data_IF_272951107441
#
_entry.id   IF_272951107441
#
_cell.length_a   1.000
_cell.length_b   1.000
_cell.length_c   1.000
_cell.angle_alpha   90.00
_cell.angle_beta   90.00
_cell.angle_gamma   90.00
#
_symmetry.space_group_name_H-M   'P 1'
#
loop_
_entity.id
_entity.type
_entity.pdbx_description
1 polymer ?
#
# COMPACT_ATOMS: atom_id res chain seq x y z
N UNK A 1 -17.10 -47.53 7.14
CA UNK A 1 -17.25 -46.21 7.88
C UNK A 1 -18.38 -45.61 7.44
N UNK A 2 -19.46 -44.88 8.22
CA UNK A 2 -20.49 -43.81 7.62
C UNK A 2 -19.31 -42.70 7.60
N UNK A 3 -20.17 -42.41 6.30
CA UNK A 3 -20.07 -40.81 5.47
C UNK A 3 -19.50 -39.59 6.21
N UNK A 4 -20.42 -40.10 7.42
CA UNK A 4 -20.32 -38.62 8.49
C UNK A 4 -19.20 -39.05 9.60
N UNK A 5 -18.52 -39.88 9.45
CA UNK A 5 -17.67 -40.62 10.33
C UNK A 5 -16.22 -40.10 9.47
N UNK A 6 -16.25 -40.24 8.32
CA UNK A 6 -14.90 -40.37 7.10
C UNK A 6 -14.65 -38.40 7.47
N UNK A 7 -16.20 -37.61 7.35
CA UNK A 7 -16.41 -36.38 7.37
C UNK A 7 -15.96 -35.72 8.50
N UNK A 8 -16.17 -36.21 9.64
CA UNK A 8 -16.01 -35.92 10.66
C UNK A 8 -14.12 -35.68 11.26
N UNK A 9 -13.64 -37.13 10.96
CA UNK A 9 -12.07 -37.46 11.46
C UNK A 9 -11.24 -36.37 10.26
N UNK A 10 -11.87 -36.21 8.83
CA UNK A 10 -11.38 -35.12 7.64
C UNK A 10 -11.13 -33.73 8.40
N UNK A 11 -12.61 -32.98 8.50
CA UNK A 11 -12.84 -32.08 9.52
C UNK A 11 -11.65 -31.70 10.72
N UNK A 12 -11.44 -32.87 11.56
CA UNK A 12 -10.46 -32.83 12.44
C UNK A 12 -9.21 -32.70 11.98
N UNK A 13 -8.90 -33.78 11.21
CA UNK A 13 -7.40 -33.70 11.05
C UNK A 13 -6.63 -32.50 10.10
N UNK A 14 -7.88 -31.68 9.51
CA UNK A 14 -7.50 -30.35 8.62
C UNK A 14 -6.95 -29.30 9.72
N UNK A 15 -8.39 -29.36 10.96
CA UNK A 15 -8.12 -28.15 11.96
C UNK A 15 -6.94 -28.41 12.30
N UNK A 16 -6.80 -29.59 13.23
CA UNK A 16 -5.29 -30.37 13.64
C UNK A 16 -3.86 -29.50 13.11
N UNK A 17 -4.22 -30.07 11.62
CA UNK A 17 -3.35 -29.73 10.78
C UNK A 17 -2.71 -27.95 10.87
N UNK A 18 -4.12 -27.38 10.48
CA UNK A 18 -3.78 -25.84 10.46
C UNK A 18 -3.56 -24.99 11.87
N UNK A 19 -3.97 -25.85 13.28
CA UNK A 19 -3.36 -25.40 14.40
C UNK A 19 -1.84 -25.51 14.32
N UNK A 20 -1.25 -26.71 13.98
CA UNK A 20 0.09 -27.03 13.39
C UNK A 20 0.51 -25.97 12.70
N UNK A 21 0.22 -25.77 11.60
CA UNK A 21 0.78 -24.83 10.81
C UNK A 21 0.66 -23.18 11.17
N UNK A 22 -0.03 -23.06 12.18
CA UNK A 22 0.04 -22.02 13.18
C UNK A 22 0.73 -21.36 13.69
N UNK A 23 1.18 -22.32 14.51
CA UNK A 23 2.29 -22.47 15.67
C UNK A 23 3.23 -22.57 15.02
N UNK A 24 3.69 -23.58 14.02
CA UNK A 24 4.89 -23.49 13.20
C UNK A 24 5.38 -21.97 12.61
N UNK A 25 4.06 -21.31 11.91
CA UNK A 25 4.60 -20.12 11.27
C UNK A 25 4.13 -18.93 12.10
N UNK A 26 4.43 -19.04 13.36
CA UNK A 26 3.70 -17.95 14.13
C UNK A 26 2.75 -17.13 14.17
N UNK A 27 1.80 -17.54 13.12
CA UNK A 27 0.69 -16.89 12.84
C UNK A 27 -0.88 -17.55 13.12
N UNK A 28 -1.84 -16.60 13.25
CA UNK A 28 -2.95 -16.81 13.77
C UNK A 28 -3.44 -17.99 12.21
N UNK A 29 -4.44 -19.01 12.91
CA UNK A 29 -5.26 -19.84 11.93
C UNK A 29 -5.97 -19.24 10.68
N UNK A 30 -6.81 -17.97 11.26
CA UNK A 30 -7.52 -17.38 10.49
C UNK A 30 -6.82 -16.98 9.42
N UNK A 31 -5.28 -16.28 9.36
CA UNK A 31 -4.44 -15.87 8.29
C UNK A 31 -4.39 -17.15 7.33
N UNK A 32 -3.69 -18.54 7.86
CA UNK A 32 -4.07 -19.69 6.83
C UNK A 32 -4.96 -19.92 6.13
N UNK A 33 -5.96 -19.65 6.74
CA UNK A 33 -7.16 -19.91 6.09
C UNK A 33 -7.59 -18.75 4.58
N UNK A 34 -7.39 -17.43 5.43
CA UNK A 34 -7.36 -16.49 4.50
C UNK A 34 -6.23 -16.50 3.10
N UNK A 35 -4.95 -16.40 3.84
CA UNK A 35 -4.49 -16.86 2.15
C UNK A 35 -4.89 -18.01 1.79
N UNK A 36 -5.12 -19.09 2.26
CA UNK A 36 -5.47 -20.73 1.12
C UNK A 36 -6.42 -20.26 0.25
N UNK A 37 -7.67 -19.75 0.80
CA UNK A 37 -8.52 -18.37 0.24
C UNK A 37 -8.52 -17.78 -0.69
N UNK A 38 -7.43 -16.98 -0.98
CA UNK A 38 -6.66 -15.95 -1.84
C UNK A 38 -5.86 -16.90 -3.08
N UNK A 39 -5.22 -17.95 -2.41
CA UNK A 39 -4.79 -18.65 -3.53
C UNK A 39 -5.91 -19.56 -4.04
N UNK A 40 -6.72 -20.28 -3.65
CA UNK A 40 -7.31 -20.70 -4.87
C UNK A 40 -8.23 -19.88 -5.36
N UNK A 41 -8.86 -18.99 -5.08
CA UNK A 41 -9.76 -17.94 -5.67
C UNK A 41 -8.59 -17.56 -6.79
N UNK A 42 -7.08 -16.97 -6.78
CA UNK A 42 -6.40 -16.83 -7.95
C UNK A 42 -5.98 -17.51 -8.26
N UNK A 43 -6.41 -19.29 -8.32
CA UNK A 43 -5.31 -20.56 -8.72
C UNK A 43 -5.64 -20.14 -10.64
N UNK A 44 -5.11 -20.47 -10.92
CA UNK A 44 -5.27 -20.56 -12.66
C UNK A 44 -5.43 -19.21 -13.64
N UNK A 45 -5.59 -17.92 -12.86
CA UNK A 45 -5.80 -17.07 -13.66
C UNK A 45 -4.47 -16.78 -14.63
N UNK A 46 -4.64 -16.40 -15.95
CA UNK A 46 -3.21 -16.02 -16.52
C UNK A 46 -3.19 -14.44 -16.29
N UNK A 47 -1.67 -14.53 -15.51
CA UNK A 47 -1.63 -12.81 -15.66
C UNK A 47 -1.41 -11.96 -16.92
N UNK A 48 -1.31 -12.50 -17.93
CA UNK A 48 -1.45 -12.04 -19.11
C UNK A 48 -2.76 -11.47 -19.65
N UNK A 49 -3.86 -12.00 -19.71
CA UNK A 49 -5.14 -12.19 -19.99
C UNK A 49 -6.02 -10.97 -18.75
N UNK A 50 -5.17 -10.84 -17.29
CA UNK A 50 -6.01 -10.53 -16.31
C UNK A 50 -5.40 -8.92 -16.50
N UNK A 51 -4.26 -8.60 -17.41
CA UNK A 51 -3.93 -7.22 -18.30
C UNK A 51 -4.36 -7.05 -19.18
N UNK A 52 -5.48 -6.73 -19.04
CA UNK A 52 -6.48 -6.04 -20.43
C UNK A 52 -5.61 -4.66 -20.64
N UNK A 53 -4.81 -4.68 -21.56
CA UNK A 53 -3.85 -3.48 -22.03
C UNK A 53 -5.16 -2.20 -22.44
N UNK A 54 -6.15 -2.27 -23.36
CA UNK A 54 -7.12 -1.53 -24.15
C UNK A 54 -7.82 -1.28 -22.64
N UNK A 55 -8.30 -2.32 -21.72
CA UNK A 55 -9.09 -1.60 -20.82
C UNK A 55 -8.74 -0.31 -19.83
N UNK A 56 -7.72 -1.02 -19.24
CA UNK A 56 -6.54 -0.35 -18.55
C UNK A 56 -6.61 1.32 -18.75
N UNK A 57 -5.58 0.94 -20.19
CA UNK A 57 -5.44 2.43 -21.45
C UNK A 57 -6.75 3.19 -21.29
N UNK A 58 -7.68 3.35 -21.78
CA UNK A 58 -8.96 4.02 -21.50
C UNK A 58 -9.20 4.34 -20.28
N UNK A 59 -9.29 3.27 -19.14
CA UNK A 59 -9.66 4.04 -17.64
C UNK A 59 -9.11 4.88 -17.14
N UNK A 60 -7.83 4.47 -17.56
CA UNK A 60 -6.25 5.45 -16.85
C UNK A 60 -6.65 6.94 -17.54
N UNK A 61 -6.73 6.88 -19.24
CA UNK A 61 -6.66 7.87 -19.81
C UNK A 61 -7.92 9.02 -19.05
N UNK A 62 -8.78 8.44 -18.79
CA UNK A 62 -10.45 9.36 -17.84
C UNK A 62 -10.16 10.28 -16.78
N UNK A 63 -11.51 10.65 -16.39
CA UNK A 63 -11.81 11.24 -15.12
C UNK A 63 -11.89 9.50 -14.33
N UNK A 64 -11.27 9.85 -13.14
CA UNK A 64 -12.24 9.17 -12.11
C UNK A 64 -13.00 9.30 -11.46
N UNK A 65 -14.34 8.47 -11.72
CA UNK A 65 -15.24 8.71 -11.00
C UNK A 65 -15.70 8.29 -9.60
N UNK A 66 -15.96 8.27 -8.98
CA UNK A 66 -15.69 8.28 -7.28
C UNK A 66 -16.88 7.24 -7.37
N UNK A 67 -16.66 5.97 -6.89
CA UNK A 67 -18.27 4.94 -6.35
C UNK A 67 -18.80 5.43 -5.19
N UNK A 68 -19.71 5.34 -5.63
CA UNK A 68 -21.63 5.87 -4.62
C UNK A 68 -20.94 5.04 -3.45
N UNK A 69 -20.80 3.95 -3.47
CA UNK A 69 -19.97 3.41 -1.60
C UNK A 69 -19.37 4.25 -1.48
N UNK A 70 -17.97 4.61 -1.85
CA UNK A 70 -17.46 5.61 -1.53
C UNK A 70 -17.78 7.19 -0.77
N UNK A 71 -18.51 7.37 -2.25
CA UNK A 71 -19.46 8.96 -2.00
C UNK A 71 -20.25 9.07 -0.82
N UNK A 72 -21.25 8.04 -0.77
CA UNK A 72 -22.49 7.92 -0.25
C UNK A 72 -22.27 7.84 1.96
N UNK A 73 -20.73 6.32 1.65
CA UNK A 73 -21.21 5.61 3.03
C UNK A 73 -20.14 6.08 3.55
N UNK A 74 -18.99 6.58 2.93
CA UNK A 74 -17.12 7.03 3.43
C UNK A 74 -17.41 8.31 3.09
N UNK A 75 -17.97 9.28 2.54
CA UNK A 75 -17.85 10.81 2.97
C UNK A 75 -16.83 10.95 1.86
N UNK A 76 -16.18 10.47 1.21
CA UNK A 76 -15.33 11.28 0.26
C UNK A 76 -16.06 12.31 -1.08
N UNK A 77 -15.26 13.46 -1.01
CA UNK A 77 -15.44 14.22 -1.62
C UNK A 77 -14.53 14.76 -2.75
N UNK A 78 -14.77 15.25 -4.47
CA UNK A 78 -13.51 16.25 -4.75
C UNK A 78 -13.56 17.38 -3.57
N UNK A 79 -12.37 17.38 -3.58
CA UNK A 79 -11.14 18.89 -3.23
C UNK A 79 -11.11 19.38 -4.39
N UNK A 80 -10.49 18.76 -5.22
CA UNK A 80 -10.15 19.38 -6.28
C UNK A 80 -10.51 18.35 -7.58
N UNK A 81 -11.23 18.57 -8.67
CA UNK A 81 -11.72 17.77 -9.36
C UNK A 81 -10.95 17.63 -11.00
N UNK A 82 -10.22 19.20 -11.35
CA UNK A 82 -9.27 18.47 -12.33
C UNK A 82 -7.99 18.19 -11.89
N UNK A 83 -7.57 18.13 -10.52
CA UNK A 83 -6.29 17.52 -10.36
C UNK A 83 -6.78 15.86 -9.67
N UNK A 84 -8.09 15.68 -9.79
CA UNK A 84 -8.61 14.30 -9.03
C UNK A 84 -7.77 14.20 -7.73
N UNK A 85 -8.22 14.96 -6.85
CA UNK A 85 -8.07 14.91 -5.26
C UNK A 85 -9.03 14.62 -4.71
N UNK A 86 -9.46 13.78 -4.00
CA UNK A 86 -10.38 13.27 -2.92
C UNK A 86 -10.04 14.39 -1.66
N UNK A 87 -11.11 14.14 -0.87
CA UNK A 87 -10.89 14.43 0.60
C UNK A 87 -12.32 14.14 1.28
N UNK A 88 -11.70 13.78 2.82
CA UNK A 88 -12.51 13.26 3.29
C UNK A 88 -12.45 13.87 4.68
N UNK A 89 -13.51 14.46 5.74
CA UNK A 89 -12.86 15.11 6.90
C UNK A 89 -13.83 13.95 8.21
N UNK A 90 -13.06 13.86 8.73
CA UNK A 90 -12.94 13.50 9.66
C UNK A 90 -14.84 13.31 10.42
N UNK A 91 -15.19 12.31 10.85
CA UNK A 91 -16.36 12.23 11.97
C UNK A 91 -16.17 13.03 13.30
N UNK A 92 -14.85 12.81 13.74
CA UNK A 92 -14.89 13.60 15.11
C UNK A 92 -14.02 14.81 14.53
N UNK A 93 -13.86 15.81 15.53
CA UNK A 93 -13.85 17.36 15.15
C UNK A 93 -11.84 17.18 14.92
N UNK A 94 -11.51 17.43 13.81
CA UNK A 94 -10.28 17.43 13.69
C UNK A 94 -9.48 18.28 14.30
N UNK A 95 -7.74 17.73 14.82
CA UNK A 95 -7.08 18.43 15.42
C UNK A 95 -5.93 19.14 14.54
N UNK A 96 -6.64 19.27 13.49
CA UNK A 96 -5.84 19.97 12.03
C UNK A 96 -4.45 18.73 11.78
N UNK A 97 -4.72 17.55 11.98
CA UNK A 97 -3.98 16.08 11.42
C UNK A 97 -4.53 16.20 9.93
N UNK A 98 -3.68 15.81 8.78
CA UNK A 98 -3.97 15.38 7.88
C UNK A 98 -3.19 14.01 7.67
N UNK A 99 -4.14 12.83 6.85
CA UNK A 99 -3.62 11.85 6.73
C UNK A 99 -3.54 12.31 4.82
N UNK A 100 -2.41 12.69 4.29
CA UNK A 100 -2.05 12.75 2.87
C UNK A 100 -1.64 11.13 2.25
N UNK A 101 -2.72 10.64 1.71
CA UNK A 101 -2.79 9.28 1.21
C UNK A 101 -2.33 8.60 0.14
N UNK A 102 -1.78 7.86 -0.38
CA UNK A 102 -1.35 7.22 -1.61
C UNK A 102 -1.62 6.19 -1.69
N UNK A 103 -3.06 5.58 -2.50
CA UNK A 103 -3.21 4.12 -2.79
C UNK A 103 -2.14 3.42 -3.58
N UNK A 104 -2.14 1.93 -3.01
CA UNK A 104 -1.53 0.97 -3.90
C UNK A 104 -2.53 0.49 -5.00
N UNK A 105 -2.02 -0.37 -5.56
CA UNK A 105 -2.81 -1.20 -7.42
C UNK A 105 -2.03 -1.10 -8.13
N UNK A 106 -0.75 -0.96 -7.93
CA UNK A 106 0.50 -1.76 -9.14
C UNK A 106 1.15 -0.42 -10.09
N UNK A 107 0.25 0.76 -9.81
CA UNK A 107 0.16 1.90 -10.60
C UNK A 107 -0.67 1.85 -11.80
N UNK A 108 -1.16 0.98 -12.02
CA UNK A 108 -2.21 0.35 -12.65
C UNK A 108 -3.83 0.35 -12.27
N UNK A 109 -4.01 -0.04 -11.26
CA UNK A 109 -5.49 -0.17 -10.53
C UNK A 109 -5.53 1.14 -9.80
N UNK A 110 -7.12 1.58 -10.13
CA UNK A 110 -7.80 2.51 -9.39
C UNK A 110 -8.11 2.08 -8.04
N UNK A 111 -8.15 2.82 -6.69
CA UNK A 111 -8.35 2.42 -5.83
C UNK A 111 -9.29 1.09 -5.37
N UNK A 112 -9.03 0.70 -4.24
CA UNK A 112 -9.50 -0.40 -4.02
C UNK A 112 -10.97 -0.22 -2.68
N UNK A 113 -12.20 -0.59 -2.77
CA UNK A 113 -12.54 -0.61 -1.07
C UNK A 113 -12.27 -1.01 0.25
N UNK A 114 -11.23 -1.73 0.14
CA UNK A 114 -10.97 -2.11 1.36
C UNK A 114 -9.67 -0.95 1.67
N UNK A 115 -9.12 -0.11 1.18
CA UNK A 115 -8.46 1.14 0.97
C UNK A 115 -9.00 2.41 1.40
N UNK A 116 -10.23 2.36 1.09
CA UNK A 116 -10.78 3.70 1.74
C UNK A 116 -11.42 3.44 2.77
N UNK A 117 -11.75 2.05 3.08
CA UNK A 117 -12.25 1.81 4.48
C UNK A 117 -11.28 1.86 5.58
N UNK A 118 -10.19 1.27 4.95
CA UNK A 118 -9.33 1.50 6.05
C UNK A 118 -8.81 2.87 6.49
N UNK A 119 -8.48 3.69 5.23
CA UNK A 119 -8.09 4.92 5.76
C UNK A 119 -9.13 5.39 6.05
N UNK A 120 -10.69 5.92 5.72
CA UNK A 120 -11.56 6.28 6.51
C UNK A 120 -11.64 6.15 8.16
N UNK A 121 -11.36 4.57 8.21
CA UNK A 121 -11.71 4.20 9.87
C UNK A 121 -10.39 4.54 10.22
N UNK A 122 -9.23 4.42 9.93
CA UNK A 122 -7.96 5.45 10.31
C UNK A 122 -7.79 6.90 10.65
N UNK A 123 -8.58 7.71 9.87
CA UNK A 123 -9.06 9.00 10.08
C UNK A 123 -9.35 9.14 11.36
N UNK A 124 -11.02 9.07 11.32
CA UNK A 124 -11.63 9.00 12.34
C UNK A 124 -11.38 8.52 13.96
N UNK A 125 -10.36 7.54 14.31
CA UNK A 125 -10.00 6.89 15.28
C UNK A 125 -9.02 8.24 15.49
N UNK A 126 -8.16 8.97 14.88
CA UNK A 126 -7.35 9.76 15.31
C UNK A 126 -7.89 11.15 15.10
N UNK A 127 -8.69 11.73 14.67
CA UNK A 127 -9.31 12.98 14.46
C UNK A 127 -8.83 13.58 13.34
N UNK A 128 -8.05 12.65 12.33
CA UNK A 128 -7.37 13.13 10.89
C UNK A 128 -8.36 13.79 9.82
N UNK A 129 -8.12 14.89 8.96
CA UNK A 129 -8.73 14.67 7.51
C UNK A 129 -7.92 13.56 6.54
N UNK A 130 -8.46 13.26 5.29
CA UNK A 130 -7.74 12.77 4.56
C UNK A 130 -8.07 13.29 2.86
N UNK A 131 -7.06 13.54 2.72
CA UNK A 131 -6.27 14.07 1.89
C UNK A 131 -5.87 12.93 0.64
N UNK A 132 -6.41 12.60 -0.51
CA UNK A 132 -6.13 11.11 -1.26
C UNK A 132 -6.01 11.66 -3.06
N UNK A 133 -4.94 12.00 -3.52
CA UNK A 133 -4.47 12.21 -4.90
C UNK A 133 -5.05 11.08 -5.67
N UNK A 134 -5.87 10.95 -6.87
CA UNK A 134 -6.21 9.96 -7.50
C UNK A 134 -5.04 10.00 -8.73
N UNK A 135 -3.57 10.02 -8.23
CA UNK A 135 -2.75 9.71 -9.11
C UNK A 135 -2.36 9.36 -10.68
N UNK A 136 -2.20 9.86 -11.43
CA UNK A 136 -2.11 9.02 -13.40
C UNK A 136 -1.65 8.05 -12.68
N UNK A 137 -1.89 6.62 -13.54
CA UNK A 137 -1.60 5.73 -13.92
C UNK A 137 -1.57 4.63 -15.20
N UNK A 138 -0.61 4.10 -15.29
CA UNK A 138 0.02 3.08 -16.23
C UNK A 138 -1.41 2.26 -17.08
N UNK A 139 -1.26 2.06 -18.24
CA UNK A 139 -0.28 2.81 -19.46
C UNK A 139 -0.69 3.69 -19.98
N UNK A 140 -1.26 4.53 -19.37
CA UNK A 140 -1.67 5.74 -19.92
C UNK A 140 -0.90 7.29 -19.51
N UNK A 141 -0.26 6.79 -18.14
CA UNK A 141 0.46 7.81 -17.70
C UNK A 141 1.75 6.84 -17.17
N UNK A 142 3.00 7.86 -16.72
CA UNK A 142 3.80 6.72 -16.32
C UNK A 142 4.16 7.32 -14.91
N UNK A 143 5.51 7.47 -14.34
CA UNK A 143 6.01 7.59 -12.66
C UNK A 143 5.93 9.23 -12.94
N UNK A 144 6.79 9.98 -13.88
CA UNK A 144 6.69 11.40 -13.36
C UNK A 144 5.66 12.05 -13.87
N UNK A 145 4.46 11.83 -14.30
CA UNK A 145 3.13 12.03 -14.61
C UNK A 145 2.69 12.04 -12.97
N UNK A 146 2.74 11.03 -12.24
CA UNK A 146 2.41 10.05 -11.35
C UNK A 146 2.84 10.99 -9.79
N UNK A 147 3.94 11.06 -9.96
CA UNK A 147 5.40 11.81 -9.01
C UNK A 147 4.60 13.44 -9.18
N UNK A 148 4.28 14.12 -10.30
CA UNK A 148 4.54 15.75 -10.64
C UNK A 148 2.98 15.96 -10.23
N UNK A 149 1.96 15.08 -10.36
CA UNK A 149 0.71 15.38 -9.75
C UNK A 149 0.29 15.34 -8.50
N UNK A 150 1.23 14.26 -7.53
CA UNK A 150 1.23 14.33 -6.04
C UNK A 150 2.13 15.16 -5.47
N UNK A 151 3.62 15.64 -5.70
CA UNK A 151 3.77 16.96 -5.35
C UNK A 151 3.03 18.34 -5.62
N UNK A 152 2.35 18.29 -6.72
CA UNK A 152 1.42 19.72 -6.94
C UNK A 152 0.47 19.46 -5.83
N UNK A 153 -0.15 18.59 -5.54
CA UNK A 153 -1.18 18.25 -4.58
C UNK A 153 -0.55 18.28 -3.23
N UNK A 154 0.29 18.00 -2.97
CA UNK A 154 1.20 18.29 -1.93
C UNK A 154 1.25 19.93 -1.60
N UNK A 155 2.20 20.43 -2.31
CA UNK A 155 2.04 21.84 -2.09
C UNK A 155 1.29 22.79 -2.01
N UNK A 156 0.00 22.16 -2.77
CA UNK A 156 -1.17 22.98 -2.47
C UNK A 156 -2.06 22.83 -1.48
N UNK A 157 -1.53 21.66 -0.42
CA UNK A 157 -2.24 21.39 0.68
C UNK A 157 -1.65 21.73 1.31
N UNK A 158 0.62 22.50 1.58
CA UNK A 158 0.71 23.12 2.14
C UNK A 158 0.47 24.51 2.69
N UNK A 159 -0.01 24.81 1.03
CA UNK A 159 -0.83 26.62 0.73
C UNK A 159 -2.17 26.66 1.52
N UNK A 160 -2.90 25.60 1.69
CA UNK A 160 -3.98 25.45 2.29
C UNK A 160 -4.05 26.26 4.00
N UNK A 161 -4.80 27.36 4.35
CA UNK A 161 -4.24 27.90 5.64
C UNK A 161 -4.86 27.58 6.27
N UNK A 162 -4.14 27.13 7.58
CA UNK A 162 -3.79 26.16 8.71
C UNK A 162 -3.53 25.01 8.83
N UNK A 163 -3.08 24.48 7.43
CA UNK A 163 -2.23 23.00 7.33
C UNK A 163 -0.47 23.45 7.29
N UNK A 164 -0.19 22.74 8.17
CA UNK A 164 1.41 23.03 8.70
C UNK A 164 2.17 21.28 8.33
N UNK A 165 3.20 20.93 7.76
CA UNK A 165 3.90 19.85 7.67
C UNK A 165 4.16 18.61 8.57
N UNK A 166 4.33 19.96 9.78
CA UNK A 166 4.13 19.18 10.93
C UNK A 166 2.79 18.11 11.42
N UNK A 167 1.76 18.42 10.57
CA UNK A 167 0.51 18.27 10.87
C UNK A 167 0.51 16.80 9.67
N UNK A 168 1.03 16.94 8.93
CA UNK A 168 0.94 16.18 7.97
C UNK A 168 1.77 14.96 8.37
N UNK A 169 0.71 14.02 7.69
CA UNK A 169 0.70 11.87 7.72
C UNK A 169 1.06 11.52 6.50
N UNK A 170 2.07 11.14 5.72
CA UNK A 170 2.35 10.97 4.70
C UNK A 170 1.55 9.71 5.03
N UNK A 171 0.80 8.86 3.99
CA UNK A 171 0.37 7.64 4.06
C UNK A 171 0.48 6.96 2.96
N UNK A 172 1.03 5.26 2.52
CA UNK A 172 1.22 4.87 1.69
C UNK A 172 0.97 3.40 1.15
N UNK A 173 0.11 2.81 0.72
CA UNK A 173 0.61 0.88 0.29
C UNK A 173 0.65 0.92 -0.63
N UNK A 174 1.67 -0.66 -1.20
CA UNK A 174 2.20 -0.94 -1.83
C UNK A 174 2.75 0.07 -3.06
N UNK A 175 2.85 -0.08 -4.50
CA UNK A 175 2.82 1.29 -5.54
C UNK A 175 2.89 2.82 -5.15
N UNK A 176 1.61 2.74 -3.79
CA UNK A 176 1.62 4.16 -3.73
C UNK A 176 2.86 4.45 -2.56
N UNK A 177 3.69 3.21 -1.71
CA UNK A 177 3.93 3.01 -0.80
C UNK A 177 6.04 3.89 -1.17
N UNK A 178 5.74 3.01 -2.22
CA UNK A 178 7.14 3.36 -3.53
C UNK A 178 6.81 5.17 -3.42
N UNK A 179 5.30 5.27 -4.12
CA UNK A 179 5.21 6.70 -4.84
C UNK A 179 5.56 7.52 -3.32
N UNK A 180 5.21 7.27 -2.05
CA UNK A 180 5.45 8.14 -1.16
C UNK A 180 6.84 8.52 -0.93
N UNK A 181 7.71 7.32 -0.73
CA UNK A 181 9.05 7.76 -0.76
C UNK A 181 9.87 8.45 -1.74
N UNK A 182 9.60 8.25 -2.79
CA UNK A 182 9.87 9.31 -4.45
C UNK A 182 9.15 10.71 -3.74
N UNK A 183 8.24 10.77 -3.13
CA UNK A 183 7.80 12.08 -2.78
C UNK A 183 8.46 12.83 -1.48
N UNK A 184 8.96 11.77 -1.18
CA UNK A 184 9.70 12.72 0.08
C UNK A 184 10.89 13.15 -0.14
N UNK A 185 11.80 12.48 -1.03
CA UNK A 185 12.84 12.17 -1.33
C UNK A 185 12.97 13.66 -2.63
N UNK A 186 12.26 13.85 -3.19
CA UNK A 186 11.86 15.01 -3.92
C UNK A 186 11.54 16.49 -3.54
N UNK A 187 10.37 15.90 -2.32
CA UNK A 187 10.50 17.42 -1.55
C UNK A 187 11.44 17.87 -0.65
N UNK A 188 12.39 17.37 -0.57
CA UNK A 188 13.23 17.19 0.05
C UNK A 188 14.60 18.13 -0.76
N UNK A 189 14.94 17.50 -2.21
CA UNK A 189 15.48 17.71 -2.83
C UNK A 189 15.08 19.61 -3.20
N UNK A 190 13.98 19.50 -3.01
CA UNK A 190 13.31 20.98 -3.73
C UNK A 190 13.37 21.82 -2.57
N UNK A 191 13.54 21.61 -1.42
CA UNK A 191 13.85 22.40 -0.34
C UNK A 191 12.34 23.02 0.33
N UNK A 192 11.21 21.45 -0.03
CA UNK A 192 9.93 21.78 0.16
C UNK A 192 10.15 21.21 1.81
N UNK A 193 9.11 21.60 2.40
CA UNK A 193 8.75 20.76 4.24
C UNK A 193 8.37 19.67 3.90
N UNK A 194 8.97 18.65 4.85
CA UNK A 194 8.49 17.41 4.74
C UNK A 194 7.61 17.19 5.69
N UNK A 195 6.68 15.77 5.44
CA UNK A 195 5.41 15.54 6.00
C UNK A 195 6.04 15.40 7.78
N UNK A 196 5.70 14.69 8.71
CA UNK A 196 6.06 14.75 10.42
C UNK A 196 6.09 13.15 10.29
N UNK A 197 5.58 12.43 9.41
CA UNK A 197 5.76 11.21 9.48
C UNK A 197 5.32 10.49 8.28
N UNK A 198 6.17 9.57 7.43
CA UNK A 198 5.75 8.63 6.89
C UNK A 198 5.06 6.91 7.33
N UNK A 199 4.09 6.83 6.83
CA UNK A 199 3.63 5.17 7.43
C UNK A 199 3.30 4.50 6.30
N UNK A 200 3.74 3.33 6.14
CA UNK A 200 3.90 2.34 4.32
C UNK A 200 3.26 1.23 4.93
N UNK A 201 2.18 0.69 4.38
CA UNK A 201 1.88 -0.70 3.85
C UNK A 201 2.51 -1.49 2.70
N UNK A 202 3.67 -2.47 3.11
CA UNK A 202 4.31 -3.24 2.18
C UNK A 202 4.77 -2.38 0.58
N UNK A 203 5.29 -1.71 1.30
CA UNK A 203 5.90 -0.76 0.07
C UNK A 203 6.76 -1.03 -1.60
N UNK A 204 6.39 -0.81 -2.38
CA UNK A 204 6.81 -0.95 -4.02
C UNK A 204 7.98 -0.20 -3.83
N UNK A 205 9.45 -0.65 -3.40
CA UNK A 205 10.20 0.41 -3.13
C UNK A 205 11.18 0.03 -4.76
N UNK A 206 11.40 -1.26 -5.35
CA UNK A 206 12.12 -1.86 -6.71
C UNK A 206 11.14 -2.03 -7.52
N UNK A 207 11.14 -1.09 -8.24
CA UNK A 207 10.11 -1.75 -9.31
C UNK A 207 11.09 -2.77 -10.45
N UNK A 208 12.49 -2.96 -10.64
CA UNK A 208 13.15 -4.01 -11.27
C UNK A 208 13.08 -5.10 -10.48
N UNK A 209 12.55 -5.28 -9.59
CA UNK A 209 12.40 -6.64 -8.68
C UNK A 209 13.39 -7.45 -9.02
N UNK A 210 14.71 -7.16 -8.74
CA UNK A 210 15.87 -7.70 -9.15
C UNK A 210 16.47 -8.17 -7.97
N UNK A 211 16.24 -8.30 -6.50
CA UNK A 211 16.50 -8.55 -5.42
C UNK A 211 16.48 -9.94 -5.44
N UNK A 212 17.39 -10.62 -5.49
CA UNK A 212 17.91 -12.33 -5.53
C UNK A 212 16.39 -13.47 -4.44
N UNK A 213 16.40 -12.62 -3.45
CA UNK A 213 15.13 -13.36 -2.36
C UNK A 213 14.02 -13.32 -2.76
N UNK A 214 13.56 -12.38 -3.41
CA UNK A 214 12.03 -12.09 -4.23
C UNK A 214 12.04 -13.62 -4.47
N UNK A 215 12.52 -14.25 -5.64
CA UNK A 215 12.55 -15.75 -6.23
C UNK A 215 11.86 -16.52 -5.10
N UNK A 216 12.41 -16.79 -4.09
CA UNK A 216 12.21 -17.38 -2.99
C UNK A 216 11.17 -17.26 -2.09
N UNK A 217 10.44 -15.94 -2.46
CA UNK A 217 9.12 -15.79 -1.69
C UNK A 217 8.35 -15.50 -2.37
N UNK A 218 8.19 -15.62 -3.73
CA UNK A 218 7.28 -15.11 -4.77
C UNK A 218 5.97 -16.53 -5.12
N UNK A 219 6.58 -17.61 -4.97
CA UNK A 219 5.85 -18.86 -4.31
C UNK A 219 4.62 -18.56 -3.02
N UNK A 220 5.28 -17.53 -2.33
CA UNK A 220 4.23 -17.88 -0.83
C UNK A 220 3.31 -17.11 -0.92
N UNK A 221 3.28 -15.70 -1.49
CA UNK A 221 2.52 -14.76 -1.87
C UNK A 221 1.16 -15.32 -2.30
N UNK A 222 0.58 -14.97 -1.86
CA UNK A 222 -1.49 -15.23 -2.44
C UNK A 222 -1.51 -14.30 -2.94
N UNK A 223 -1.35 -12.95 -3.19
CA UNK A 223 -2.04 -12.08 -4.19
C UNK A 223 -0.73 -11.52 -5.19
N UNK A 224 0.31 -11.66 -4.80
CA UNK A 224 1.18 -10.82 -6.18
C UNK A 224 1.93 -11.85 -7.23
N UNK A 225 1.57 -11.68 -8.16
CA UNK A 225 2.91 -12.83 -8.99
C UNK A 225 3.83 -11.93 -9.81
N UNK A 226 5.31 -12.10 -9.35
CA UNK A 226 6.62 -11.75 -9.91
C UNK A 226 6.18 -10.98 -11.78
N UNK A 227 5.55 -11.86 -12.37
CA UNK A 227 5.74 -11.43 -14.25
C UNK A 227 4.49 -10.67 -13.97
N UNK A 228 3.78 -10.00 -12.80
CA UNK A 228 2.49 -9.29 -13.39
C UNK A 228 3.31 -7.87 -13.07
N UNK A 229 3.67 -8.02 -11.82
CA UNK A 229 4.55 -6.76 -11.28
C UNK A 229 5.50 -6.53 -12.45
N UNK A 230 6.50 -6.95 -12.87
CA UNK A 230 7.28 -6.98 -13.69
C UNK A 230 7.16 -5.74 -15.03
N UNK A 231 5.80 -6.77 -15.58
CA UNK A 231 5.12 -5.95 -16.54
C UNK A 231 4.34 -4.73 -16.22
N UNK A 232 3.87 -4.45 -15.52
CA UNK A 232 3.20 -3.15 -14.44
C UNK A 232 4.69 -2.73 -14.01
N UNK A 233 5.46 -3.12 -13.73
CA UNK A 233 6.76 -1.92 -13.52
C UNK A 233 7.42 -1.46 -14.66
N UNK A 234 7.11 -1.73 -15.74
CA UNK A 234 8.03 -1.64 -16.98
C UNK A 234 7.37 -0.43 -17.92
N UNK A 235 5.88 -0.06 -17.62
CA UNK A 235 4.86 0.26 -17.80
C UNK A 235 4.81 1.66 -17.07
N UNK A 236 5.01 1.51 -15.90
CA UNK A 236 4.99 2.61 -14.50
C UNK A 236 6.44 3.74 -15.47
N UNK A 237 7.58 3.03 -15.61
CA UNK A 237 8.63 3.45 -15.92
C UNK A 237 8.70 4.40 -16.82
N UNK A 238 7.95 3.80 -18.15
CA UNK A 238 7.62 5.07 -18.94
C UNK A 238 9.31 4.85 -19.89
N UNK A 239 9.80 6.03 -19.60
CA UNK A 239 11.00 6.40 -20.62
C UNK A 239 12.32 6.21 -19.80
N UNK A 240 11.93 6.41 -18.49
CA UNK A 240 13.14 5.86 -17.20
C UNK A 240 13.77 4.57 -17.34
N UNK A 241 14.97 4.97 -16.24
CA UNK A 241 15.11 3.72 -15.80
C UNK A 241 14.29 2.87 -14.74
N UNK A 242 14.11 1.44 -15.03
CA UNK A 242 13.91 1.16 -13.36
C UNK A 242 14.51 1.10 -12.41
N UNK A 243 15.92 1.72 -12.39
CA UNK A 243 16.41 1.86 -11.40
C UNK A 243 16.44 3.51 -11.26
N UNK A 244 15.57 4.01 -11.97
CA UNK A 244 15.93 5.83 -11.33
C UNK A 244 15.07 5.97 -10.36
N UNK A 245 15.66 6.63 -9.21
CA UNK A 245 14.51 6.99 -7.77
C UNK A 245 13.65 7.37 -7.76
N UNK A 246 12.99 8.14 -9.11
CA UNK A 246 11.70 8.58 -8.91
C UNK A 246 10.52 7.36 -9.40
N UNK A 247 11.36 6.26 -10.04
CA UNK A 247 10.22 5.03 -10.24
C UNK A 247 10.77 3.60 -9.17
N UNK A 248 12.25 3.82 -8.62
CA UNK A 248 12.42 2.62 -7.65
C UNK A 248 13.65 3.54 -6.47
N UNK A 249 12.75 4.24 -5.62
CA UNK A 249 13.36 5.55 -4.40
C UNK A 249 14.27 4.30 -3.62
N UNK A 250 14.24 2.62 -3.77
CA UNK A 250 15.58 2.70 -2.87
C UNK A 250 17.14 2.78 -3.68
N UNK A 251 16.92 3.08 -5.04
CA UNK A 251 18.35 3.70 -5.63
C UNK A 251 17.92 5.25 -5.13
N UNK A 252 17.35 6.11 -3.89
CA UNK A 252 18.07 7.34 -4.42
C UNK A 252 18.88 7.49 -2.89
N UNK A 253 18.69 8.77 -2.99
CA UNK A 253 19.54 9.20 -1.63
C UNK A 253 18.86 9.43 -0.42
N UNK A 254 18.51 8.78 0.27
CA UNK A 254 18.13 8.44 1.76
C UNK A 254 18.28 8.77 3.09
N UNK A 255 19.13 9.75 3.32
CA UNK A 255 19.29 11.12 3.99
C UNK A 255 18.72 11.73 4.20
N UNK A 256 18.50 12.19 5.52
CA UNK A 256 17.54 13.72 5.37
C UNK A 256 15.90 13.52 5.23
N UNK A 257 15.76 12.02 5.62
CA UNK A 257 14.35 11.80 4.85
C UNK A 257 13.28 11.96 6.25
N UNK A 258 12.07 12.05 6.32
CA UNK A 258 11.39 12.05 7.80
C UNK A 258 10.84 10.64 8.08
N UNK A 259 11.00 10.52 9.74
CA UNK A 259 10.77 9.22 10.21
C UNK A 259 9.76 8.55 9.37
N UNK A 260 9.93 7.36 8.41
CA UNK A 260 9.26 6.62 7.91
C UNK A 260 9.01 4.80 9.07
N UNK A 261 8.02 4.84 9.00
CA UNK A 261 8.14 3.02 9.29
C UNK A 261 6.84 2.42 7.94
N UNK A 262 7.82 1.25 8.05
CA UNK A 262 7.15 0.26 6.86
C UNK A 262 6.13 -0.88 7.82
N UNK A 263 5.52 -1.18 7.61
CA UNK A 263 4.67 -2.43 7.62
C UNK A 263 4.96 -3.76 7.31
N UNK A 264 5.49 -5.21 6.90
CA UNK A 264 5.73 -6.01 6.11
C UNK A 264 5.76 -7.44 6.59
N UNK A 265 5.02 -8.05 5.93
CA UNK A 265 4.78 -9.64 6.09
C UNK A 265 5.91 -10.13 5.21
N UNK A 266 6.33 -11.59 6.00
CA UNK A 266 7.33 -12.24 5.87
C UNK A 266 7.59 -13.11 4.21
N UNK A 267 5.93 -13.36 4.15
CA UNK A 267 5.50 -13.71 2.65
C UNK A 267 4.91 -12.94 1.62
N UNK A 268 5.00 -11.46 2.01
CA UNK A 268 5.32 -10.64 0.53
C UNK A 268 6.09 -10.70 -0.33
N UNK A 269 6.01 -10.45 -1.51
CA UNK A 269 7.09 -11.09 -2.43
C UNK A 269 7.95 -9.37 -2.32
N UNK A 270 7.52 -8.37 -2.36
CA UNK A 270 8.52 -7.20 -2.02
C UNK A 270 9.20 -7.01 -0.64
N UNK A 271 8.81 -7.88 0.75
CA UNK A 271 9.48 -7.95 1.47
C UNK A 271 11.27 -8.25 1.95
N UNK A 272 11.90 -8.09 0.99
CA UNK A 272 13.37 -8.23 0.78
C UNK A 272 13.21 -6.91 0.33
N UNK A 273 13.21 -6.02 -0.42
CA UNK A 273 13.08 -4.84 -0.56
C UNK A 273 13.14 -3.96 0.52
N UNK A 274 11.98 -4.19 0.98
CA UNK A 274 12.08 -3.23 2.27
C UNK A 274 13.02 -3.45 3.56
N UNK A 275 13.70 -4.73 3.57
CA UNK A 275 14.45 -4.96 4.57
C UNK A 275 15.83 -4.32 4.46
N UNK A 276 15.93 -4.41 2.77
CA UNK A 276 17.14 -3.56 2.22
C UNK A 276 16.90 -2.30 2.06
N UNK A 277 15.80 -1.49 1.72
CA UNK A 277 16.06 0.06 2.09
C UNK A 277 16.18 0.38 3.32
N UNK A 278 15.68 -0.30 4.75
CA UNK A 278 15.87 0.16 5.55
C UNK A 278 17.43 -0.16 6.03
N UNK A 279 18.05 -1.30 5.95
CA UNK A 279 19.58 -1.38 5.99
C UNK A 279 20.08 -0.20 5.08
N UNK A 280 19.88 0.27 4.19
CA UNK A 280 20.25 1.42 3.43
C UNK A 280 19.71 2.49 4.29
N UNK A 281 18.57 3.22 4.20
CA UNK A 281 18.17 4.40 5.14
C UNK A 281 18.48 4.55 6.53
N UNK A 282 19.34 3.28 7.30
CA UNK A 282 19.69 3.37 9.01
C UNK A 282 18.94 3.62 9.68
N UNK A 283 18.88 5.24 10.13
CA UNK A 283 18.08 5.50 11.30
C UNK A 283 17.05 6.17 11.48
N UNK A 284 16.21 6.55 10.04
CA UNK A 284 15.42 7.07 10.22
C UNK A 284 13.86 6.18 9.84
N UNK A 285 14.17 4.87 9.30
CA UNK A 285 13.03 3.72 8.81
C UNK A 285 13.04 2.68 9.45
N UNK A 286 11.98 2.43 10.07
CA UNK A 286 11.56 1.10 11.15
C UNK A 286 10.92 0.19 10.21
N UNK A 287 11.04 -1.09 10.15
CA UNK A 287 10.67 -1.65 9.65
C UNK A 287 9.81 -2.94 10.78
N UNK A 288 8.66 -2.50 10.66
CA UNK A 288 7.94 -3.85 11.74
C UNK A 288 7.50 -5.22 10.80
N UNK A 289 8.12 -5.90 11.35
CA UNK A 289 7.74 -7.64 10.48
C UNK A 289 6.51 -8.26 10.98
N UNK A 290 6.11 -8.63 10.01
CA UNK A 290 4.99 -9.57 10.56
C UNK A 290 5.00 -10.99 10.04
N UNK A 291 5.67 -12.14 10.67
CA UNK A 291 5.64 -13.29 10.26
C UNK A 291 4.61 -14.22 9.48
N UNK A 292 5.17 -14.50 8.24
CA UNK A 292 4.22 -15.36 7.36
C UNK A 292 2.70 -14.35 6.97
N UNK A 293 2.73 -13.05 7.26
CA UNK A 293 2.15 -12.48 6.48
C UNK A 293 2.49 -12.12 5.28
N UNK A 294 1.42 -11.51 3.96
CA UNK A 294 1.60 -11.70 3.34
C UNK A 294 1.43 -10.14 2.41
N UNK A 295 1.53 -9.62 0.85
CA UNK A 295 1.17 -8.41 1.20
C UNK A 295 -0.27 -7.84 1.51
N UNK A 296 0.26 -6.26 2.04
CA UNK A 296 -0.58 -5.56 2.48
C UNK A 296 -1.92 -6.11 3.48
N UNK A 297 -1.20 -7.13 4.17
CA UNK A 297 -2.54 -7.76 5.27
C UNK A 297 -3.25 -7.08 5.80
N UNK A 298 -2.64 -5.77 6.25
CA UNK A 298 -3.60 -5.27 7.27
C UNK A 298 -4.80 -4.87 6.71
N UNK A 299 -5.30 -4.72 5.58
CA UNK A 299 -6.15 -4.58 4.67
C UNK A 299 -7.54 -5.74 5.35
N UNK A 300 -7.06 -6.74 5.43
CA UNK A 300 -7.78 -7.67 5.48
C UNK A 300 -8.02 -8.30 7.53
N UNK A 301 -9.57 -8.78 7.48
CA UNK A 301 -9.61 -9.31 8.73
C UNK A 301 -9.09 -10.37 9.55
N UNK A 302 -7.76 -10.08 9.74
CA UNK A 302 -6.99 -10.73 10.70
C UNK A 302 -6.49 -10.26 12.09
N UNK A 303 -6.21 -11.35 12.98
CA UNK A 303 -5.64 -10.75 14.81
C UNK A 303 -4.35 -10.25 14.35
N UNK A 304 -3.34 -10.38 12.96
CA UNK A 304 -2.24 -9.83 12.84
C UNK A 304 -2.44 -8.15 12.32
N UNK A 305 -3.67 -8.28 11.39
CA UNK A 305 -4.28 -7.13 10.78
C UNK A 305 -4.50 -5.40 12.01
N UNK A 306 -5.48 -6.65 13.19
CA UNK A 306 -5.57 -5.43 14.11
C UNK A 306 -4.43 -5.08 15.06
N UNK A 307 -3.44 -6.04 15.62
CA UNK A 307 -2.26 -5.62 16.00
C UNK A 307 -1.46 -4.42 14.95
N UNK A 308 -1.44 -4.73 13.85
CA UNK A 308 -0.95 -3.81 12.95
C UNK A 308 -1.36 -2.09 12.85
N UNK A 309 -3.04 -2.29 12.90
CA UNK A 309 -3.60 -1.01 13.19
C UNK A 309 -3.38 -0.50 14.45
N UNK A 310 -3.26 -0.86 15.56
CA UNK A 310 -3.39 -0.61 16.98
C UNK A 310 -1.71 -0.02 16.70
N UNK A 311 -0.72 -0.65 16.22
CA UNK A 311 0.25 -0.05 16.28
C UNK A 311 0.38 1.07 15.41
N UNK A 312 -0.11 1.48 14.51
CA UNK A 312 -0.20 2.33 13.25
C UNK A 312 -1.07 3.59 14.39
N UNK A 313 -2.22 3.38 14.99
CA UNK A 313 -3.26 4.25 15.90
C UNK A 313 -1.78 5.01 16.77
N UNK A 314 -1.11 4.12 17.78
CA UNK A 314 -0.25 4.39 18.36
C UNK A 314 0.62 5.44 17.93
N UNK A 315 1.69 5.14 16.58
CA UNK A 315 2.55 5.71 15.93
C UNK A 315 1.87 7.65 15.29
N UNK A 316 0.53 7.37 15.18
CA UNK A 316 0.04 8.31 15.02
C UNK A 316 -0.19 9.75 16.17
N UNK A 317 -0.72 9.31 17.07
CA UNK A 317 -1.70 9.64 18.64
C UNK A 317 -0.11 9.88 19.12
N UNK A 318 1.19 9.39 19.41
CA UNK A 318 2.39 10.03 19.45
C UNK A 318 2.89 10.70 18.88
N UNK A 319 2.17 11.48 17.46
CA UNK A 319 2.64 12.60 17.06
C UNK A 319 2.25 14.14 17.81
#
# INVERSE_FOLDING_TARGET
>A
MSMKKVLLTTLAASAAYLKYQSVRQKRSVQSLMVEQGLKSFLHGRDPRKALNFARFNHVNSGTYSIPNKVQNYLDFKWLDIEMQVLKRDSIVTPEKKVIFYLHGGSYWYQPFDLQYRFIARLADRVGASVVMPIYPKAPAHDANDALSMVMKSYQELLATNGVEAENIILFGDSAGGGLAVSLVEQLRNAQIDLPKQVILLSPWLDVSLENSEIKKIAKKDPLLKLEELRFEGEYYAGSESLKNPIVSPIYGDLADLPPITIFGGTNDILYPDMKLFTEKAKQNVRLITYEGMFHVFPFFPLPESKRAYEQILDIIVSL
#
